data_IF_171140152898
#
_entry.id   IF_171140152898
#
_cell.length_a   1.000
_cell.length_b   1.000
_cell.length_c   1.000
_cell.angle_alpha   90.00
_cell.angle_beta   90.00
_cell.angle_gamma   90.00
#
_symmetry.space_group_name_H-M   'P 1'
#
loop_
_entity.id
_entity.type
_entity.pdbx_description
1 polymer ?
#
# COMPACT_ATOMS: atom_id res chain seq x y z
N UNK A 1 4.84 11.70 15.89
CA UNK A 1 3.59 12.45 15.85
C UNK A 1 2.87 11.39 16.56
N UNK A 2 2.13 11.73 18.02
CA UNK A 2 1.26 10.61 18.43
C UNK A 2 -0.24 10.90 17.92
N UNK A 3 -0.99 9.62 17.37
CA UNK A 3 -2.14 9.48 17.08
C UNK A 3 -3.08 8.56 18.10
N UNK A 4 -4.10 8.83 18.49
CA UNK A 4 -4.97 7.94 19.20
C UNK A 4 -5.24 6.67 17.96
N UNK A 5 -5.87 5.41 18.50
CA UNK A 5 -5.61 4.55 18.11
C UNK A 5 -6.90 4.50 16.73
N UNK A 6 -8.38 5.08 17.61
CA UNK A 6 -9.36 5.41 17.30
C UNK A 6 -9.07 6.12 15.61
N UNK A 7 -8.42 7.42 16.04
CA UNK A 7 -8.44 8.41 14.77
C UNK A 7 -7.63 7.14 13.44
N UNK A 8 -6.84 6.55 13.81
CA UNK A 8 -5.90 6.10 13.03
C UNK A 8 -6.70 4.44 12.64
N UNK A 9 -7.73 4.14 13.07
CA UNK A 9 -8.83 2.81 12.45
C UNK A 9 -9.53 3.99 11.87
N UNK A 10 -10.16 4.95 12.04
CA UNK A 10 -11.02 5.59 11.38
C UNK A 10 -10.64 6.33 9.98
N UNK A 11 -9.20 6.45 10.66
CA UNK A 11 -8.67 7.16 8.75
C UNK A 11 -8.64 5.70 7.60
N UNK A 12 -8.13 4.23 8.33
CA UNK A 12 -7.85 3.15 7.37
C UNK A 12 -9.29 2.98 7.03
N UNK A 13 -10.55 2.72 7.43
CA UNK A 13 -12.05 3.27 7.58
C UNK A 13 -12.06 3.17 5.97
N UNK A 14 -12.00 5.08 6.54
CA UNK A 14 -12.41 5.67 5.30
C UNK A 14 -11.44 5.49 4.00
N UNK A 15 -10.16 5.24 4.03
CA UNK A 15 -9.22 5.02 3.02
C UNK A 15 -8.54 3.59 3.19
N UNK A 16 -9.18 3.05 2.39
CA UNK A 16 -8.87 1.54 1.88
C UNK A 16 -7.14 1.29 1.08
N UNK A 17 -6.82 0.58 1.48
CA UNK A 17 -5.22 0.65 1.01
C UNK A 17 -5.19 0.63 -0.58
N UNK A 18 -6.26 -0.58 -0.49
CA UNK A 18 -6.21 -0.17 -2.13
C UNK A 18 -6.06 0.60 -3.21
N UNK A 19 -7.33 1.82 -2.96
CA UNK A 19 -8.19 2.69 -2.93
C UNK A 19 -7.21 3.96 -3.08
N UNK A 20 -6.01 3.84 -1.55
CA UNK A 20 -5.17 4.89 -1.56
C UNK A 20 -3.97 4.36 -2.92
N UNK A 21 -3.62 3.23 -2.71
CA UNK A 21 -2.35 2.98 -3.94
C UNK A 21 -3.06 3.13 -4.85
N UNK A 22 -4.14 2.52 -5.41
CA UNK A 22 -4.12 2.84 -6.64
C UNK A 22 -4.52 4.17 -7.29
N UNK A 23 -4.50 5.08 -6.62
CA UNK A 23 -4.19 6.62 -7.15
C UNK A 23 -2.69 6.93 -7.62
N UNK A 24 -2.08 5.78 -6.93
CA UNK A 24 -0.38 6.57 -7.29
C UNK A 24 0.13 5.07 -8.16
N UNK A 25 -0.69 3.89 -8.07
CA UNK A 25 0.42 2.92 -8.82
C UNK A 25 -1.48 2.30 -9.60
N UNK A 26 -0.81 1.67 -10.47
CA UNK A 26 -2.19 1.10 -11.58
C UNK A 26 -1.79 -0.65 -10.49
N UNK A 27 -3.13 -1.03 -10.40
CA UNK A 27 -3.11 -2.47 -9.68
C UNK A 27 -4.20 -3.20 -10.36
N UNK A 28 -3.64 -4.30 -10.41
CA UNK A 28 -4.61 -5.38 -10.95
C UNK A 28 -5.34 -6.54 -9.64
N UNK A 29 -6.42 -7.11 -10.11
CA UNK A 29 -6.80 -7.61 -8.96
C UNK A 29 -6.37 -9.14 -9.16
N UNK A 30 -5.84 -10.37 -8.24
CA UNK A 30 -6.14 -11.02 -8.78
C UNK A 30 -5.92 -12.23 -7.27
N UNK A 31 -7.32 -12.97 -7.85
CA UNK A 31 -7.82 -13.73 -6.49
C UNK A 31 -8.63 -12.40 -5.60
N UNK A 32 -7.68 -12.81 -3.98
CA UNK A 32 -7.67 -11.27 -3.09
C UNK A 32 -6.92 -10.96 -3.26
N UNK A 33 -6.04 -10.72 -3.98
CA UNK A 33 -4.96 -9.41 -3.74
C UNK A 33 -4.98 -8.85 -4.96
N UNK A 34 -4.13 -8.03 -5.12
CA UNK A 34 -4.16 -6.58 -6.05
C UNK A 34 -2.05 -6.55 -6.49
N UNK A 35 -2.05 -6.87 -7.32
CA UNK A 35 -0.43 -6.93 -8.10
C UNK A 35 -0.26 -5.51 -9.16
N UNK A 36 0.79 -5.16 -8.96
CA UNK A 36 1.29 -4.08 -10.03
C UNK A 36 3.23 -3.85 -9.72
N UNK A 37 3.23 -2.82 -10.59
CA UNK A 37 4.50 -2.55 -10.21
C UNK A 37 5.25 -1.95 -9.18
N UNK A 38 6.47 -1.90 -8.35
CA UNK A 38 6.82 -1.39 -7.43
C UNK A 38 6.73 0.30 -7.80
N UNK A 39 6.34 1.08 -7.01
CA UNK A 39 7.02 2.76 -7.32
C UNK A 39 8.11 3.36 -6.85
N UNK A 40 8.74 2.18 -5.87
CA UNK A 40 9.53 2.25 -4.80
C UNK A 40 10.91 2.13 -5.31
N UNK A 41 11.04 1.83 -6.36
CA UNK A 41 12.10 0.94 -7.39
C UNK A 41 11.59 0.81 -8.85
N UNK A 42 12.76 0.71 -9.49
CA UNK A 42 12.88 0.13 -11.21
C UNK A 42 12.76 -1.71 -11.14
N UNK A 43 11.52 -1.49 -11.43
CA UNK A 43 10.80 -3.13 -11.83
C UNK A 43 10.28 -3.00 -12.97
N UNK A 44 10.13 -4.65 -14.16
CA UNK A 44 9.76 -4.80 -14.96
C UNK A 44 8.35 -5.89 -14.29
N UNK A 45 8.77 -6.42 -13.62
CA UNK A 45 7.85 -7.14 -13.20
C UNK A 45 6.68 -6.65 -11.85
N UNK A 46 5.36 -7.27 -12.13
CA UNK A 46 4.31 -7.18 -11.01
C UNK A 46 4.81 -7.54 -10.03
N UNK A 47 6.00 -7.33 -8.72
CA UNK A 47 6.07 -7.56 -7.78
C UNK A 47 5.64 -7.13 -6.01
N UNK A 48 4.66 -5.64 -6.62
CA UNK A 48 4.33 -5.07 -6.04
C UNK A 48 3.23 -5.49 -5.24
N UNK A 49 2.59 -6.00 -3.91
CA UNK A 49 1.17 -6.40 -3.85
C UNK A 49 0.52 -6.24 -2.63
N UNK A 50 -0.88 -6.29 -2.80
CA UNK A 50 -1.46 -5.42 -1.63
C UNK A 50 -2.68 -5.93 -1.67
N UNK A 51 -2.94 -6.32 -0.11
CA UNK A 51 -3.98 -6.45 0.57
C UNK A 51 -5.07 -5.85 1.36
N UNK A 52 -6.12 -6.57 0.52
CA UNK A 52 -7.10 -5.54 1.42
C UNK A 52 -7.75 -6.33 2.65
N UNK A 53 -7.70 -6.94 2.44
CA UNK A 53 -8.21 -7.74 3.90
C UNK A 53 -7.48 -7.52 5.03
N UNK A 54 -6.29 -7.21 4.97
CA UNK A 54 -4.99 -7.04 6.12
C UNK A 54 -4.56 -5.42 5.84
N UNK A 55 -5.02 -4.97 4.97
CA UNK A 55 -4.63 -3.26 4.46
C UNK A 55 -3.58 -3.13 4.91
N UNK A 56 -2.71 -4.06 4.21
CA UNK A 56 -0.91 -3.97 3.97
C UNK A 56 -0.63 -4.53 2.83
N UNK A 57 0.52 -3.69 2.02
CA UNK A 57 1.08 -3.62 0.82
C UNK A 57 2.80 -4.62 1.22
N UNK A 58 3.18 -4.69 0.21
CA UNK A 58 4.57 -5.48 0.13
C UNK A 58 4.92 -6.10 -1.22
N UNK A 59 6.57 -5.38 -1.35
CA UNK A 59 7.47 -5.55 -2.86
C UNK A 59 7.91 -6.93 -2.41
N UNK A 60 7.90 -7.90 -3.31
CA UNK A 60 8.67 -8.99 -2.85
C UNK A 60 9.67 -8.55 -3.70
N UNK A 61 10.03 -7.44 -4.84
CA UNK A 61 11.04 -7.11 -5.13
C UNK A 61 12.55 -6.53 -4.05
N UNK A 62 11.68 -5.49 -3.47
CA UNK A 62 12.76 -4.46 -2.71
C UNK A 62 11.77 -5.04 -1.49
N UNK A 63 11.39 -5.27 -0.78
CA UNK A 63 10.88 -5.93 0.23
C UNK A 63 10.39 -4.73 0.99
N UNK A 64 9.97 -3.72 0.55
CA UNK A 64 9.17 -2.65 1.18
C UNK A 64 7.84 -2.92 1.34
N UNK A 65 7.04 -2.82 2.46
CA UNK A 65 5.75 -3.12 3.02
C UNK A 65 5.80 -2.70 4.20
N UNK A 66 3.90 -2.49 4.45
CA UNK A 66 3.63 -2.12 5.61
C UNK A 66 2.18 -1.41 5.60
N UNK A 67 1.36 -0.68 6.19
CA UNK A 67 0.19 -0.23 6.06
C UNK A 67 -0.16 0.81 5.19
N UNK A 68 -1.10 1.82 4.94
CA UNK A 68 -1.49 3.11 4.13
C UNK A 68 -0.70 4.02 4.47
N UNK A 69 -0.30 4.30 5.81
CA UNK A 69 0.41 5.40 6.18
C UNK A 69 1.66 5.28 5.69
N UNK A 70 2.60 3.83 6.09
CA UNK A 70 4.36 3.46 5.63
C UNK A 70 4.11 3.98 4.04
N UNK A 71 2.92 3.71 3.22
CA UNK A 71 2.95 3.66 1.69
C UNK A 71 2.94 5.46 1.45
N UNK A 72 2.26 6.06 2.29
CA UNK A 72 2.47 7.60 1.53
C UNK A 72 3.23 7.77 2.93
N UNK A 73 4.30 7.82 3.71
CA UNK A 73 5.48 8.31 3.86
C UNK A 73 6.35 7.93 3.31
N UNK A 74 6.55 6.70 2.51
CA UNK A 74 7.47 6.32 1.85
C UNK A 74 7.48 6.75 0.50
N UNK A 75 6.05 7.08 -0.12
CA UNK A 75 6.02 7.69 -1.52
C UNK A 75 6.47 9.03 -1.58
N UNK A 76 5.62 9.71 -0.11
CA UNK A 76 6.10 10.92 -0.33
C UNK A 76 7.39 11.70 -0.06
N UNK A 77 8.27 10.62 0.66
CA UNK A 77 9.48 10.87 1.35
C UNK A 77 9.46 11.48 2.27
N UNK A 78 8.44 11.48 3.58
CA UNK A 78 8.94 12.31 4.80
C UNK A 78 9.76 11.88 5.89
#
# INVERSE_FOLDING_TARGET
MYYPEELVEEIRSKNDIVDVISSYVRLQKKGSSYFGLCPFHNEKSPSFSVSRQKQMYYCFGCGAGGNVFNFIMEYENF
#
